data_IF_737110125676
#
_entry.id   IF_737110125676
#
_cell.length_a   1.000
_cell.length_b   1.000
_cell.length_c   1.000
_cell.angle_alpha   90.00
_cell.angle_beta   90.00
_cell.angle_gamma   90.00
#
_symmetry.space_group_name_H-M   'P 1'
#
loop_
_entity.id
_entity.type
_entity.pdbx_description
1 polymer ?
#
# COMPACT_ATOMS: atom_id res chain seq x y z
N UNK A 1 -27.93 16.52 12.52
CA UNK A 1 -28.68 15.31 12.44
C UNK A 1 -26.95 14.16 12.92
N UNK A 2 -26.69 13.95 13.87
CA UNK A 2 -25.48 13.21 14.44
C UNK A 2 -25.30 11.91 13.44
N UNK A 3 -23.91 11.84 12.54
CA UNK A 3 -23.44 10.65 12.29
C UNK A 3 -23.82 9.41 12.59
N UNK A 4 -24.33 8.32 12.09
CA UNK A 4 -24.79 7.11 13.35
C UNK A 4 -22.88 6.79 13.06
N UNK A 5 -22.03 6.69 14.62
CA UNK A 5 -21.02 6.73 14.39
C UNK A 5 -21.12 4.76 14.31
N UNK A 6 -20.60 4.42 12.54
CA UNK A 6 -20.16 3.06 12.45
C UNK A 6 -19.68 2.21 13.83
N UNK A 7 -20.47 1.42 14.16
CA UNK A 7 -19.88 -0.16 15.43
C UNK A 7 -19.46 -1.03 14.39
N UNK A 8 -18.81 -0.76 13.34
CA UNK A 8 -18.01 -1.38 12.54
C UNK A 8 -16.94 -2.55 13.15
N UNK A 9 -17.44 -3.71 12.98
CA UNK A 9 -16.39 -4.70 13.53
C UNK A 9 -14.93 -4.71 12.26
N UNK A 10 -13.93 -4.91 12.84
CA UNK A 10 -12.65 -4.10 11.53
C UNK A 10 -11.29 -5.20 11.80
N UNK A 11 -11.01 -5.87 11.14
CA UNK A 11 -10.00 -6.69 11.29
C UNK A 11 -8.88 -6.07 10.40
N UNK A 12 -7.39 -5.64 10.54
CA UNK A 12 -6.69 -5.12 9.77
C UNK A 12 -5.68 -6.06 9.52
N UNK A 13 -5.48 -6.03 8.12
CA UNK A 13 -4.31 -6.59 7.57
C UNK A 13 -2.99 -5.96 6.86
N UNK A 14 -1.92 -6.20 7.81
CA UNK A 14 -0.63 -5.64 7.45
C UNK A 14 -0.61 -4.74 8.76
N UNK A 15 0.66 -4.69 9.60
CA UNK A 15 0.71 -4.41 10.20
C UNK A 15 2.07 -3.16 10.55
N UNK A 16 2.08 -2.33 9.29
CA UNK A 16 2.87 -1.90 8.58
C UNK A 16 2.33 0.11 9.38
N UNK A 17 3.48 0.69 9.56
CA UNK A 17 2.60 1.88 9.95
C UNK A 17 1.40 2.53 9.69
N UNK A 18 0.84 2.29 8.76
CA UNK A 18 -0.42 2.88 8.09
C UNK A 18 -1.20 2.28 8.90
N UNK A 19 -1.49 0.84 8.90
CA UNK A 19 -2.33 -0.19 9.39
C UNK A 19 -2.41 0.38 10.63
N UNK A 20 -1.05 -0.09 11.60
CA UNK A 20 -1.30 0.45 13.05
C UNK A 20 -2.05 1.86 13.45
N UNK A 21 -1.92 2.87 12.31
CA UNK A 21 -2.24 4.34 12.68
C UNK A 21 -3.92 4.22 12.28
N UNK A 22 -4.24 3.49 11.30
CA UNK A 22 -6.03 3.05 10.76
C UNK A 22 -6.19 2.51 12.39
N UNK A 23 -5.68 1.39 12.58
CA UNK A 23 -6.12 0.84 13.70
C UNK A 23 -6.26 1.72 15.14
N UNK A 24 -5.79 2.76 15.45
CA UNK A 24 -5.82 3.41 16.41
C UNK A 24 -7.07 4.54 15.50
N UNK A 25 -7.09 5.22 14.29
CA UNK A 25 -8.08 5.63 13.72
C UNK A 25 -9.57 5.43 13.94
N UNK A 26 -9.61 3.89 13.71
CA UNK A 26 -11.17 3.34 14.07
C UNK A 26 -11.14 3.59 15.02
N UNK A 27 -10.51 3.39 16.13
CA UNK A 27 -11.32 2.93 17.62
C UNK A 27 -11.45 4.18 18.17
N UNK A 28 -10.96 5.27 17.51
CA UNK A 28 -11.26 6.85 18.41
C UNK A 28 -12.81 6.98 17.44
N UNK A 29 -12.87 6.69 16.19
CA UNK A 29 -14.40 6.72 15.64
C UNK A 29 -15.16 6.16 16.08
N UNK A 30 -14.76 5.18 17.18
CA UNK A 30 -16.04 4.19 17.83
C UNK A 30 -15.86 2.94 17.23
N UNK A 31 -15.30 2.31 16.15
CA UNK A 31 -15.26 1.15 15.83
C UNK A 31 -14.59 0.25 16.78
N UNK A 32 -14.89 -1.05 16.66
CA UNK A 32 -14.56 -2.14 16.95
C UNK A 32 -13.15 -2.65 16.17
N UNK A 33 -11.66 -2.55 16.59
CA UNK A 33 -10.48 -3.20 15.81
C UNK A 33 -11.01 -4.48 16.66
N UNK A 34 -10.79 -5.84 15.84
CA UNK A 34 -10.58 -6.83 16.62
C UNK A 34 -9.13 -7.32 16.30
N UNK A 35 -8.94 -7.22 15.33
CA UNK A 35 -7.30 -7.73 15.33
C UNK A 35 -6.61 -7.19 13.96
N UNK A 36 -4.90 -6.99 14.36
CA UNK A 36 -4.31 -6.29 13.26
C UNK A 36 -3.31 -7.84 13.36
N UNK A 37 -3.45 -8.50 11.39
CA UNK A 37 -3.07 -9.48 11.70
C UNK A 37 -1.41 -8.67 10.15
N UNK A 38 -0.90 -10.11 10.56
CA UNK A 38 0.51 -9.65 10.03
C UNK A 38 1.57 -11.59 8.97
N UNK A 39 1.67 -10.94 7.93
CA UNK A 39 2.37 -12.33 7.43
C UNK A 39 3.76 -12.65 8.04
N UNK A 40 4.28 -11.28 8.32
CA UNK A 40 5.52 -11.23 8.53
C UNK A 40 5.62 -12.06 10.42
N UNK A 41 6.69 -12.90 10.67
CA UNK A 41 7.28 -13.40 12.53
C UNK A 41 7.48 -11.64 13.44
N UNK A 42 7.58 -10.43 12.87
CA UNK A 42 7.90 -9.20 13.64
C UNK A 42 6.69 -8.41 12.09
N UNK A 43 6.36 -6.91 13.25
CA UNK A 43 6.03 -6.43 12.37
C UNK A 43 6.48 -5.24 11.53
N UNK A 44 6.36 -4.74 10.75
CA UNK A 44 7.19 -3.53 9.91
C UNK A 44 6.60 -2.30 10.23
N UNK A 45 5.74 -2.03 11.08
CA UNK A 45 5.83 -0.98 11.99
C UNK A 45 6.23 -0.17 12.79
N UNK A 46 6.55 1.00 13.23
CA UNK A 46 7.63 1.73 14.11
C UNK A 46 6.92 1.20 15.77
N UNK A 47 8.13 0.85 16.15
CA UNK A 47 7.41 0.75 17.91
C UNK A 47 6.57 1.13 18.45
N UNK A 48 6.67 2.50 18.20
CA UNK A 48 6.33 3.48 19.12
C UNK A 48 4.45 3.57 18.48
N UNK A 49 4.13 3.00 17.39
CA UNK A 49 2.89 2.79 16.43
C UNK A 49 2.21 1.72 17.08
N UNK A 50 3.19 0.45 17.38
CA UNK A 50 2.48 -0.46 17.77
C UNK A 50 1.84 -0.05 19.24
N UNK A 51 2.75 0.31 20.17
CA UNK A 51 2.05 0.97 21.43
C UNK A 51 1.24 1.80 21.39
N UNK A 52 1.41 2.87 20.61
CA UNK A 52 0.14 3.86 20.47
C UNK A 52 -0.73 3.59 19.67
N UNK A 53 -0.66 2.34 19.08
CA UNK A 53 -1.72 1.98 18.23
C UNK A 53 -2.91 0.77 18.28
N UNK A 54 -2.23 -0.17 19.14
CA UNK A 54 -2.13 -1.01 18.88
C UNK A 54 -2.40 -1.79 20.86
N UNK A 55 -1.36 -1.46 21.62
CA UNK A 55 -1.51 -1.79 22.85
C UNK A 55 -2.60 -1.00 23.90
N UNK A 56 -2.38 0.41 23.83
CA UNK A 56 -3.26 0.93 24.21
C UNK A 56 -4.50 1.07 24.08
N UNK A 57 -5.09 -0.13 22.96
CA UNK A 57 -6.63 0.08 22.90
C UNK A 57 -6.68 -0.84 22.80
N UNK A 58 -5.54 -1.96 23.52
CA UNK A 58 -5.62 -3.44 23.33
C UNK A 58 -6.29 -4.63 22.47
N UNK A 59 -5.77 -3.84 21.25
CA UNK A 59 -5.80 -4.59 19.90
C UNK A 59 -4.79 -5.86 20.06
N UNK A 60 -5.53 -6.44 19.48
CA UNK A 60 -4.60 -8.19 19.75
C UNK A 60 -3.75 -7.95 18.40
N UNK A 61 -2.54 -8.43 18.55
CA UNK A 61 -1.76 -9.09 17.22
C UNK A 61 -1.21 -9.87 17.10
N UNK A 62 -2.02 -10.50 15.27
CA UNK A 62 -0.85 -11.89 15.64
C UNK A 62 0.06 -11.97 14.06
N UNK A 63 1.29 -12.04 14.23
CA UNK A 63 2.16 -12.11 14.05
C UNK A 63 2.17 -13.96 13.37
N UNK A 64 2.76 -13.73 12.35
CA UNK A 64 2.80 -15.18 11.43
C UNK A 64 1.37 -15.50 10.91
N UNK A 65 0.46 -14.79 10.80
CA UNK A 65 -0.92 -14.82 10.60
C UNK A 65 -1.62 -14.31 9.58
N UNK A 66 -2.23 -15.08 8.04
CA UNK A 66 -3.00 -14.40 6.95
C UNK A 66 -4.57 -14.97 7.01
N UNK A 67 -4.94 -14.10 6.15
CA UNK A 67 -6.67 -14.19 6.05
C UNK A 67 -6.78 -15.31 5.08
N UNK A 68 -7.48 -16.67 5.09
CA UNK A 68 -6.98 -17.68 4.40
C UNK A 68 -8.83 -17.76 3.45
N UNK A 69 -9.96 -16.84 4.09
CA UNK A 69 -11.41 -17.16 3.83
C UNK A 69 -11.87 -15.85 4.27
N UNK A 70 -12.45 -15.10 3.07
CA UNK A 70 -13.58 -14.05 3.61
C UNK A 70 -15.05 -14.48 3.21
N UNK A 71 -15.85 -14.47 4.37
CA UNK A 71 -17.48 -15.08 4.03
C UNK A 71 -17.99 -13.54 3.93
N UNK A 72 -19.66 -14.15 3.97
CA UNK A 72 -20.00 -13.06 3.29
C UNK A 72 -20.86 -12.86 1.73
N UNK A 73 -21.65 -12.81 1.15
CA UNK A 73 -22.05 -12.41 0.07
C UNK A 73 -22.10 -11.35 -0.24
N UNK A 74 -23.10 -10.40 0.23
CA UNK A 74 -22.77 -8.88 0.22
C UNK A 74 -21.80 -8.01 0.78
N UNK A 75 -21.71 -8.34 2.07
CA UNK A 75 -20.73 -7.76 2.71
C UNK A 75 -20.11 -8.91 3.60
N UNK A 76 -19.28 -8.43 4.09
CA UNK A 76 -18.05 -8.80 5.00
C UNK A 76 -19.10 -9.94 6.55
N UNK A 77 -19.39 -10.66 6.46
CA UNK A 77 -19.26 -11.13 7.71
C UNK A 77 -18.68 -11.93 8.99
N UNK A 78 -17.27 -12.19 8.61
CA UNK A 78 -15.90 -12.76 9.25
C UNK A 78 -15.47 -12.98 8.10
N UNK A 79 -14.06 -13.14 8.81
CA UNK A 79 -12.98 -14.03 8.27
C UNK A 79 -12.63 -15.29 8.75
N UNK A 80 -11.80 -16.39 8.11
CA UNK A 80 -10.83 -17.28 8.38
C UNK A 80 -9.15 -17.14 8.88
N UNK A 81 -8.69 -17.02 9.42
CA UNK A 81 -7.43 -16.76 9.64
C UNK A 81 -6.71 -17.94 9.64
N UNK A 82 -5.20 -18.48 9.21
CA UNK A 82 -4.60 -19.27 9.42
C UNK A 82 -3.30 -18.49 9.80
N UNK A 83 -2.36 -19.65 10.53
CA UNK A 83 -1.25 -19.26 10.81
C UNK A 83 0.17 -19.58 9.66
N UNK A 84 0.65 -18.99 9.55
CA UNK A 84 1.66 -19.60 8.33
C UNK A 84 3.35 -19.93 9.10
N UNK A 85 4.05 -20.31 7.74
CA UNK A 85 5.02 -21.20 7.97
C UNK A 85 6.27 -20.19 7.91
N UNK A 86 7.40 -20.42 7.65
CA UNK A 86 8.61 -19.53 7.27
C UNK A 86 8.41 -19.25 5.61
N UNK A 87 8.02 -19.62 4.87
CA UNK A 87 7.73 -19.66 3.43
C UNK A 87 6.28 -19.04 3.37
N UNK A 88 5.20 -18.30 4.52
CA UNK A 88 4.19 -17.30 4.22
C UNK A 88 3.11 -18.23 3.35
N UNK A 89 3.26 -19.88 3.94
CA UNK A 89 2.49 -20.63 3.61
C UNK A 89 1.39 -21.22 4.65
N UNK A 90 -0.40 -20.67 4.58
CA UNK A 90 -0.97 -21.12 5.56
C UNK A 90 -0.52 -22.65 5.98
N UNK A 91 -0.92 -22.43 7.29
CA UNK A 91 -0.04 -24.17 8.32
C UNK A 91 -1.83 -24.86 8.23
N UNK A 92 -2.41 -26.00 7.71
CA UNK A 92 -3.77 -26.64 7.86
C UNK A 92 -3.39 -26.95 9.29
N UNK A 93 -5.24 -27.02 10.32
CA UNK A 93 -5.57 -26.86 11.46
C UNK A 93 -5.13 -26.05 12.02
N UNK A 94 -4.87 -24.78 11.90
CA UNK A 94 -3.98 -23.51 12.75
C UNK A 94 -5.48 -22.51 12.21
N UNK A 95 -6.65 -22.84 11.48
CA UNK A 95 -7.43 -21.93 10.98
C UNK A 95 -8.51 -21.40 12.37
N UNK A 96 -9.13 -20.62 12.38
CA UNK A 96 -9.74 -19.97 13.72
C UNK A 96 -10.33 -18.47 12.99
N UNK A 97 -11.95 -18.27 13.13
CA UNK A 97 -12.82 -17.44 12.59
C UNK A 97 -12.83 -16.08 14.01
N UNK A 98 -13.05 -14.74 12.65
CA UNK A 98 -12.95 -13.78 13.47
C UNK A 98 -14.22 -13.30 12.77
N UNK A 99 -15.19 -12.64 13.28
CA UNK A 99 -16.76 -11.60 13.14
C UNK A 99 -15.90 -10.79 12.83
N UNK A 100 -16.13 -10.06 12.05
CA UNK A 100 -15.87 -8.73 11.42
C UNK A 100 -16.89 -8.71 10.07
N UNK A 101 -17.44 -7.43 10.04
CA UNK A 101 -17.96 -6.31 8.74
C UNK A 101 -17.16 -6.17 8.24
N UNK A 102 -15.82 -5.51 8.23
CA UNK A 102 -14.97 -4.47 7.63
C UNK A 102 -13.68 -5.24 8.16
N UNK A 103 -13.14 -5.49 6.54
CA UNK A 103 -11.44 -5.94 6.49
C UNK A 103 -11.01 -4.74 5.74
N UNK A 104 -9.44 -3.88 6.09
CA UNK A 104 -8.78 -3.49 6.07
C UNK A 104 -7.47 -3.44 5.71
N UNK A 105 -7.04 -3.74 4.12
CA UNK A 105 -6.30 -4.06 3.75
C UNK A 105 -4.66 -2.91 3.67
N UNK A 106 -3.60 -3.11 4.56
CA UNK A 106 -2.44 -2.39 5.07
C UNK A 106 -1.47 -3.17 4.71
N UNK A 107 -1.04 -4.45 3.10
CA UNK A 107 -0.53 -4.84 2.80
C UNK A 107 0.72 -4.62 1.68
N UNK A 108 0.62 -3.57 1.50
CA UNK A 108 1.81 -2.58 0.87
C UNK A 108 0.66 -1.71 -0.36
N UNK A 109 1.84 -1.08 -1.17
CA UNK A 109 1.52 -0.31 -2.36
C UNK A 109 2.11 -1.23 -3.83
N UNK A 110 0.82 -1.64 -4.85
CA UNK A 110 2.02 -1.79 -6.06
C UNK A 110 1.69 -0.18 -7.29
N UNK A 111 2.47 0.15 -8.06
CA UNK A 111 3.13 0.94 -9.25
C UNK A 111 1.57 0.70 -9.58
N UNK A 112 0.62 1.84 -9.74
CA UNK A 112 -0.40 1.64 -11.14
C UNK A 112 0.30 2.16 -12.23
N UNK A 113 0.35 1.38 -13.15
CA UNK A 113 0.76 1.25 -14.40
C UNK A 113 0.06 0.88 -15.31
N UNK A 114 -1.54 0.87 -15.27
CA UNK A 114 -2.20 1.18 -16.57
C UNK A 114 -1.76 1.75 -17.60
N UNK A 115 -1.51 3.38 -17.88
CA UNK A 115 -0.96 3.87 -18.84
C UNK A 115 0.13 3.77 -19.04
N UNK A 116 1.20 3.61 -18.27
CA UNK A 116 2.51 3.43 -18.89
C UNK A 116 2.63 1.66 -19.60
N UNK A 117 1.79 0.82 -18.85
CA UNK A 117 1.80 0.03 -20.22
C UNK A 117 0.85 -0.23 -21.58
N UNK A 118 -0.50 0.57 -21.63
CA UNK A 118 -1.25 1.31 -22.61
C UNK A 118 -0.60 1.68 -23.74
N UNK A 119 0.70 2.40 -23.45
CA UNK A 119 1.97 3.16 -24.26
C UNK A 119 3.18 2.40 -24.45
N UNK A 120 3.02 1.14 -24.18
CA UNK A 120 4.18 -0.18 -24.62
C UNK A 120 5.40 0.46 -23.84
N UNK A 121 5.24 1.10 -22.38
CA UNK A 121 6.54 1.51 -22.26
C UNK A 121 7.26 0.25 -21.29
N UNK A 122 8.51 0.02 -21.34
CA UNK A 122 9.52 -1.09 -20.59
C UNK A 122 9.33 -0.68 -19.63
N UNK A 123 8.38 -1.63 -18.78
CA UNK A 123 8.23 -2.34 -17.01
C UNK A 123 9.35 -2.76 -16.55
N UNK A 124 10.20 -2.64 -15.64
CA UNK A 124 10.96 -3.17 -14.54
C UNK A 124 10.04 -4.13 -13.76
N UNK A 125 10.78 -5.52 -14.08
CA UNK A 125 9.87 -6.76 -13.13
C UNK A 125 9.64 -6.28 -11.69
N UNK A 126 10.99 -6.11 -11.22
CA UNK A 126 11.52 -5.59 -9.71
C UNK A 126 10.59 -4.98 -9.40
N UNK A 127 10.42 -3.52 -9.63
CA UNK A 127 9.49 -2.36 -9.16
C UNK A 127 8.39 -2.21 -9.82
N UNK A 128 7.86 -3.43 -10.61
CA UNK A 128 6.49 -3.05 -11.67
C UNK A 128 6.34 -1.54 -12.34
N UNK A 129 7.13 -0.62 -11.86
CA UNK A 129 7.05 0.73 -12.42
C UNK A 129 8.03 0.89 -13.82
N UNK A 130 7.48 1.77 -14.67
CA UNK A 130 8.41 2.07 -15.86
C UNK A 130 10.07 2.34 -15.82
N UNK A 131 10.56 1.62 -16.62
CA UNK A 131 11.96 1.63 -16.40
C UNK A 131 12.30 3.37 -16.81
N UNK A 132 13.41 4.02 -16.45
CA UNK A 132 13.40 5.39 -16.59
C UNK A 132 15.10 5.64 -16.58
N UNK A 133 15.60 6.16 -17.41
CA UNK A 133 16.99 7.03 -16.80
C UNK A 133 17.33 7.64 -15.94
N UNK A 134 18.57 8.37 -15.30
CA UNK A 134 18.72 9.19 -14.58
C UNK A 134 18.03 10.41 -14.64
N UNK A 135 17.67 10.79 -16.08
CA UNK A 135 16.71 12.23 -16.49
C UNK A 135 15.24 12.29 -15.96
N UNK A 136 14.95 11.02 -15.48
CA UNK A 136 13.54 10.25 -15.24
C UNK A 136 12.63 10.17 -16.78
N UNK A 137 13.32 10.05 -17.95
CA UNK A 137 12.71 9.68 -18.47
C UNK A 137 12.51 8.20 -19.56
N UNK A 138 11.15 7.72 -19.69
CA UNK A 138 10.88 6.33 -19.93
C UNK A 138 11.61 5.82 -21.37
N UNK A 139 11.14 4.56 -21.85
CA UNK A 139 11.56 4.46 -22.61
C UNK A 139 11.04 4.52 -24.24
N UNK A 140 10.32 5.80 -23.69
CA UNK A 140 9.37 6.36 -25.23
C UNK A 140 9.95 7.63 -24.68
N UNK A 141 10.08 8.49 -26.20
CA UNK A 141 10.52 9.46 -26.27
C UNK A 141 9.53 11.08 -25.82
N UNK A 142 10.52 11.67 -25.04
CA UNK A 142 9.56 12.64 -24.43
C UNK A 142 8.51 12.47 -23.12
N UNK A 143 8.64 11.13 -22.81
CA UNK A 143 7.66 10.65 -21.99
C UNK A 143 8.54 10.52 -20.58
N UNK A 144 8.18 11.27 -19.44
CA UNK A 144 8.56 10.90 -17.88
C UNK A 144 8.18 10.47 -16.88
N UNK A 145 8.47 9.56 -16.19
CA UNK A 145 7.79 9.23 -14.74
C UNK A 145 8.27 9.26 -13.63
N UNK A 146 8.20 9.68 -12.16
CA UNK A 146 8.35 9.67 -11.45
C UNK A 146 7.50 9.60 -9.86
N UNK A 147 8.61 9.00 -9.00
CA UNK A 147 6.76 9.01 -7.79
C UNK A 147 7.09 7.61 -7.87
N UNK A 148 5.91 6.88 -7.38
CA UNK A 148 5.03 5.76 -6.84
C UNK A 148 4.20 5.53 -8.27
N UNK A 149 4.66 5.54 -9.29
CA UNK A 149 4.44 5.00 -10.62
C UNK A 149 5.46 4.41 -10.76
N UNK A 150 6.93 4.47 -10.40
CA UNK A 150 8.05 4.29 -10.71
C UNK A 150 8.25 3.14 -9.58
N UNK A 151 8.30 3.49 -8.81
CA UNK A 151 8.34 2.93 -7.63
C UNK A 151 8.04 2.67 -6.17
N UNK A 152 7.55 1.99 -5.34
CA UNK A 152 6.53 2.33 -4.18
C UNK A 152 7.87 3.34 -3.44
N UNK A 153 7.52 4.73 -2.79
CA UNK A 153 8.40 5.45 -1.77
C UNK A 153 8.13 5.33 -0.13
N UNK A 154 8.73 5.57 0.92
CA UNK A 154 8.68 5.47 1.75
C UNK A 154 8.30 6.83 1.95
N UNK A 155 9.01 7.66 1.75
CA UNK A 155 8.92 8.96 2.22
C UNK A 155 8.51 10.03 1.14
N UNK A 156 7.67 11.08 1.04
CA UNK A 156 7.08 12.13 0.46
C UNK A 156 8.52 12.72 -0.22
N UNK A 157 9.34 12.76 0.90
CA UNK A 157 10.26 13.73 0.21
C UNK A 157 11.53 13.34 -0.79
N UNK A 158 11.73 11.72 -0.79
CA UNK A 158 12.01 11.11 -2.12
C UNK A 158 11.28 11.54 -3.64
N UNK A 159 9.82 11.67 -3.31
CA UNK A 159 9.12 11.19 -4.55
C UNK A 159 9.09 13.15 -5.32
N UNK A 160 9.50 13.87 -4.37
CA UNK A 160 9.77 15.48 -4.38
C UNK A 160 10.55 15.79 -5.10
N UNK A 161 11.70 14.94 -4.88
CA UNK A 161 12.91 14.92 -5.76
C UNK A 161 13.14 14.73 -6.83
N UNK A 162 12.57 13.16 -6.82
CA UNK A 162 12.14 12.78 -8.44
C UNK A 162 11.59 13.64 -9.40
N UNK A 163 10.10 14.17 -8.63
CA UNK A 163 9.48 14.99 -9.37
C UNK A 163 10.18 16.04 -10.57
N UNK A 164 10.90 16.82 -9.33
CA UNK A 164 11.83 17.97 -9.58
C UNK A 164 12.83 17.90 -10.72
N UNK A 165 13.37 16.41 -10.62
CA UNK A 165 14.36 15.99 -11.74
C UNK A 165 13.44 16.04 -13.12
N UNK A 166 12.71 15.29 -12.96
CA UNK A 166 11.38 14.64 -14.47
C UNK A 166 11.00 15.79 -14.98
N UNK A 167 10.55 17.21 -14.10
CA UNK A 167 9.71 18.04 -14.73
C UNK A 167 10.76 18.86 -15.48
N UNK A 168 12.02 19.01 -14.61
CA UNK A 168 13.36 19.76 -15.56
C UNK A 168 14.24 19.23 -16.76
N UNK A 169 14.11 17.95 -16.65
CA UNK A 169 14.45 17.58 -17.59
C UNK A 169 13.19 17.23 -19.06
N UNK A 170 12.36 17.16 -18.82
CA UNK A 170 10.38 17.25 -19.56
C UNK A 170 10.37 18.86 -20.10
N UNK A 171 11.07 20.13 -19.08
CA UNK A 171 11.04 21.07 -19.93
C UNK A 171 12.20 21.29 -20.94
N UNK A 172 13.75 21.27 -20.66
CA UNK A 172 14.20 21.42 -20.93
C UNK A 172 14.38 20.57 -22.68
N UNK A 173 13.75 19.26 -22.57
CA UNK A 173 13.39 19.06 -24.04
C UNK A 173 12.36 19.32 -24.65
N UNK A 174 11.29 19.91 -24.21
CA UNK A 174 9.95 20.94 -24.58
C UNK A 174 10.68 21.53 -25.55
N UNK A 175 12.00 22.63 -24.74
CA UNK A 175 12.41 23.67 -25.40
C UNK A 175 13.40 23.42 -26.63
N UNK A 176 14.19 22.43 -26.57
CA UNK A 176 15.16 21.89 -27.97
C UNK A 176 14.04 21.19 -28.95
N UNK A 177 13.18 20.90 -28.56
CA UNK A 177 11.87 20.18 -29.97
C UNK A 177 11.54 21.72 -30.75
N UNK A 178 11.20 22.82 -29.47
CA UNK A 178 10.95 24.04 -30.17
C UNK A 178 12.15 24.67 -30.97
N UNK A 179 13.14 24.67 -30.53
CA UNK A 179 14.08 25.74 -30.79
C UNK A 179 14.81 24.57 -32.44
N UNK A 180 14.11 23.22 -32.26
CA UNK A 180 14.59 23.10 -34.12
C UNK A 180 13.49 22.46 -34.67
N UNK A 181 12.04 22.73 -34.44
CA UNK A 181 10.83 23.62 -35.36
C UNK A 181 10.91 24.68 -35.95
N UNK A 182 11.57 25.52 -35.13
CA UNK A 182 11.87 26.97 -34.85
C UNK A 182 12.65 27.76 -36.52
N UNK A 183 13.70 25.96 -36.52
CA UNK A 183 15.01 26.12 -37.58
C UNK A 183 14.35 25.87 -38.79
N UNK A 184 13.19 25.28 -39.46
CA UNK A 184 13.18 24.80 -40.78
C UNK A 184 12.06 25.56 -41.44
#
# INVERSE_FOLDING_TARGET
>A
MALSVFRAKIVILGSGDIGLIMARRMSLEGCKVQACLEICPFSNGLTRNIVQCLNDYDIPLYLSHTIVAIHGEERVTGITVAKVDERMTPIPGTEFDIECDTVLLSVGLIPENELSRGLDLEINPLTNGPVVDQHRETSLDGFFAAGNVVHVHDLVDFVSEEAEIAGKYAALKAQEKMATENRT
#
